data_IF_837373781751
#
_entry.id   IF_837373781751
#
_cell.length_a   1.000
_cell.length_b   1.000
_cell.length_c   1.000
_cell.angle_alpha   90.00
_cell.angle_beta   90.00
_cell.angle_gamma   90.00
#
_symmetry.space_group_name_H-M   'P 1'
#
loop_
_entity.id
_entity.type
_entity.pdbx_description
1 polymer ?
#
# COMPACT_ATOMS: atom_id res chain seq x y z
N UNK A 1 3.16 31.34 -26.26
CA UNK A 1 4.72 31.45 -26.28
C UNK A 1 5.54 30.13 -26.04
N UNK A 2 5.56 29.72 -26.89
CA UNK A 2 7.05 28.14 -26.74
C UNK A 2 8.08 28.90 -25.90
N UNK A 3 8.94 28.12 -25.02
CA UNK A 3 8.98 27.68 -24.10
C UNK A 3 10.86 27.00 -24.65
N UNK A 4 11.73 27.56 -24.40
CA UNK A 4 13.00 27.46 -25.07
C UNK A 4 13.90 26.33 -23.68
N UNK A 5 14.59 25.34 -24.01
CA UNK A 5 14.97 24.55 -23.00
C UNK A 5 16.63 24.97 -23.10
N UNK A 6 17.31 25.47 -21.85
CA UNK A 6 18.20 25.84 -21.62
C UNK A 6 19.75 25.38 -22.08
N UNK A 7 19.20 23.88 -21.78
CA UNK A 7 20.28 22.53 -21.55
C UNK A 7 20.56 22.52 -23.60
N UNK A 8 19.54 21.86 -24.22
CA UNK A 8 19.41 21.65 -25.28
C UNK A 8 19.03 22.23 -26.43
N UNK A 9 18.53 23.33 -26.45
CA UNK A 9 17.85 24.93 -27.53
C UNK A 9 16.55 24.46 -27.82
N UNK A 10 16.01 23.03 -27.81
CA UNK A 10 14.91 22.64 -28.01
C UNK A 10 13.64 23.48 -28.08
N UNK A 11 12.33 23.68 -29.02
CA UNK A 11 11.53 24.64 -28.09
C UNK A 11 9.97 23.26 -27.55
N UNK A 12 9.71 23.89 -26.51
CA UNK A 12 8.41 23.10 -26.07
C UNK A 12 7.53 24.11 -25.67
N UNK A 13 5.95 23.04 -25.32
CA UNK A 13 4.87 24.08 -24.84
C UNK A 13 5.08 25.27 -23.88
N UNK A 14 4.33 26.13 -23.76
CA UNK A 14 4.47 27.07 -22.64
C UNK A 14 4.48 26.26 -21.35
N UNK A 15 3.41 25.54 -21.08
CA UNK A 15 3.49 24.89 -19.83
C UNK A 15 4.29 23.58 -19.18
N UNK A 16 5.02 23.14 -20.61
CA UNK A 16 5.81 21.80 -20.10
C UNK A 16 6.84 22.22 -18.98
N UNK A 17 6.84 21.08 -17.82
CA UNK A 17 7.20 20.87 -17.26
C UNK A 17 9.13 20.58 -17.20
N UNK A 18 8.95 19.32 -18.43
CA UNK A 18 10.78 18.71 -18.52
C UNK A 18 10.59 18.68 -19.90
N UNK A 19 11.78 19.28 -21.02
CA UNK A 19 11.90 19.05 -22.00
C UNK A 19 12.22 17.48 -22.56
N UNK A 20 11.34 17.59 -24.00
CA UNK A 20 10.41 16.90 -24.46
C UNK A 20 11.96 15.75 -25.03
N UNK A 21 13.30 16.84 -25.24
CA UNK A 21 14.02 16.16 -25.76
C UNK A 21 15.08 15.25 -25.10
N UNK A 22 15.37 15.90 -24.14
CA UNK A 22 16.52 16.15 -22.87
C UNK A 22 16.15 15.67 -21.55
N UNK A 23 15.06 15.69 -21.11
CA UNK A 23 14.30 15.77 -20.14
C UNK A 23 14.74 16.87 -18.92
N UNK A 24 15.43 17.75 -19.36
CA UNK A 24 15.61 18.36 -18.01
C UNK A 24 14.24 19.66 -17.94
N UNK A 25 14.61 20.11 -16.42
CA UNK A 25 13.43 20.71 -16.06
C UNK A 25 13.36 22.18 -16.85
N UNK A 26 12.07 22.63 -16.99
CA UNK A 26 11.85 24.18 -17.62
C UNK A 26 11.76 24.87 -16.56
N UNK A 27 12.60 26.20 -16.95
CA UNK A 27 11.93 27.02 -15.93
C UNK A 27 10.08 27.41 -15.79
N UNK A 28 9.54 27.85 -14.95
CA UNK A 28 8.15 27.86 -14.92
C UNK A 28 7.85 29.72 -14.70
N UNK A 29 8.55 29.81 -16.26
CA UNK A 29 8.09 31.49 -16.17
C UNK A 29 6.71 31.73 -16.68
N UNK A 30 5.94 31.80 -15.47
CA UNK A 30 4.65 32.15 -15.48
C UNK A 30 4.24 32.15 -13.76
N UNK A 31 4.65 32.81 -13.02
CA UNK A 31 4.28 32.96 -11.65
C UNK A 31 3.77 33.99 -11.75
N UNK A 32 2.29 34.15 -12.50
CA UNK A 32 1.21 35.13 -11.07
C UNK A 32 1.11 34.21 -10.38
N UNK A 33 1.60 35.15 -9.21
CA UNK A 33 0.97 34.75 -7.82
C UNK A 33 -0.36 35.51 -8.16
N UNK A 34 -1.67 34.10 -7.63
CA UNK A 34 -2.74 34.94 -7.45
C UNK A 34 -2.04 36.12 -6.17
N UNK A 35 -2.75 37.34 -6.70
CA UNK A 35 -2.78 38.62 -4.98
C UNK A 35 -4.19 38.46 -4.62
N UNK A 36 -4.29 37.48 -3.47
CA UNK A 36 -5.15 37.99 -2.47
C UNK A 36 -5.98 38.88 -2.57
N UNK A 37 -6.53 38.78 -3.39
CA UNK A 37 -7.71 39.94 -2.99
C UNK A 37 -8.84 38.96 -1.80
N UNK A 38 -9.15 39.88 -1.06
CA UNK A 38 -9.85 39.74 0.08
C UNK A 38 -11.63 39.89 -0.49
N UNK A 39 -11.74 39.26 -1.55
CA UNK A 39 -13.10 39.28 -2.29
C UNK A 39 -13.61 37.90 -1.73
N UNK A 40 -14.22 37.68 -0.80
CA UNK A 40 -15.17 36.62 -0.41
C UNK A 40 -16.65 36.81 -1.31
N UNK A 41 -16.82 35.69 -2.18
CA UNK A 41 -17.69 35.38 -3.34
C UNK A 41 -19.10 34.64 -2.24
N UNK A 42 -19.73 35.83 -3.08
CA UNK A 42 -21.27 35.18 -2.49
C UNK A 42 -21.75 33.52 -2.46
N UNK A 43 -22.25 33.14 -1.43
CA UNK A 43 -22.31 31.67 -1.14
C UNK A 43 -22.77 31.25 -2.24
N UNK A 44 -22.06 30.66 -3.14
CA UNK A 44 -22.71 29.39 -4.27
C UNK A 44 -23.13 28.00 -3.38
N UNK A 45 -24.38 27.77 -3.60
CA UNK A 45 -24.19 26.32 -3.02
C UNK A 45 -23.53 25.80 -4.17
N UNK A 46 -22.61 24.77 -3.53
CA UNK A 46 -21.72 23.93 -3.70
C UNK A 46 -22.38 22.75 -4.41
N UNK A 47 -22.90 22.82 -5.86
CA UNK A 47 -23.13 21.97 -6.78
C UNK A 47 -21.73 21.22 -6.78
N UNK A 48 -22.21 20.54 -6.44
CA UNK A 48 -20.68 19.18 -6.31
C UNK A 48 -21.18 17.94 -7.48
N UNK A 49 -20.62 17.94 -8.62
CA UNK A 49 -20.89 17.39 -9.70
C UNK A 49 -21.25 15.91 -9.13
N UNK A 50 -22.28 15.03 -9.26
CA UNK A 50 -22.52 13.86 -8.88
C UNK A 50 -21.67 13.39 -9.95
N UNK A 51 -20.07 13.43 -9.86
CA UNK A 51 -19.40 12.05 -10.64
C UNK A 51 -19.60 10.81 -10.82
N UNK A 52 -19.96 10.55 -11.72
CA UNK A 52 -20.10 8.62 -12.04
C UNK A 52 -18.49 8.43 -11.58
N UNK A 53 -19.13 7.09 -10.56
CA UNK A 53 -17.88 6.46 -10.63
C UNK A 53 -16.74 6.33 -12.14
N UNK A 54 -15.83 6.64 -11.66
CA UNK A 54 -15.03 6.77 -13.03
C UNK A 54 -15.24 5.17 -13.39
N UNK A 55 -14.78 4.95 -15.08
CA UNK A 55 -15.22 3.63 -14.91
C UNK A 55 -13.88 2.82 -15.18
N UNK A 56 -14.34 1.75 -14.24
CA UNK A 56 -13.04 0.82 -13.15
C UNK A 56 -12.01 0.01 -14.43
N UNK A 57 -11.74 0.65 -15.51
CA UNK A 57 -11.23 0.06 -16.62
C UNK A 57 -9.41 0.32 -16.59
N UNK A 58 -9.10 1.34 -14.85
CA UNK A 58 -7.89 1.55 -14.98
C UNK A 58 -6.96 0.93 -13.61
N UNK A 59 -8.20 0.66 -13.09
CA UNK A 59 -7.46 -0.28 -11.74
C UNK A 59 -6.66 -1.44 -11.97
N UNK A 60 -5.41 -1.79 -12.28
CA UNK A 60 -4.86 -2.88 -12.70
C UNK A 60 -4.64 -3.89 -11.55
N UNK A 61 -5.02 -5.25 -12.33
CA UNK A 61 -5.88 -6.11 -11.31
C UNK A 61 -4.94 -6.17 -9.54
N UNK A 62 -3.91 -5.52 -9.62
CA UNK A 62 -2.85 -5.72 -8.34
C UNK A 62 -3.72 -4.88 -7.39
N UNK A 63 -4.72 -4.06 -7.49
CA UNK A 63 -5.01 -2.85 -6.35
C UNK A 63 -6.27 -3.60 -5.67
N UNK A 64 -6.95 -4.28 -6.92
CA UNK A 64 -7.93 -5.41 -5.93
C UNK A 64 -7.98 -5.83 -4.67
N UNK A 65 -6.65 -6.38 -4.84
CA UNK A 65 -6.00 -7.55 -4.04
C UNK A 65 -5.05 -6.86 -2.81
N UNK A 66 -4.82 -5.76 -3.10
CA UNK A 66 -4.32 -4.85 -2.25
C UNK A 66 -5.34 -4.44 -1.00
N UNK A 67 -6.29 -4.11 -1.42
CA UNK A 67 -7.65 -3.61 -0.78
C UNK A 67 -8.47 -4.76 -0.37
N UNK A 68 -8.58 -6.14 -1.25
CA UNK A 68 -8.72 -7.22 0.02
C UNK A 68 -8.07 -7.60 0.39
N UNK A 69 -6.91 -7.43 0.96
CA UNK A 69 -6.12 -7.80 2.03
C UNK A 69 -4.79 -8.28 1.87
N UNK A 70 -4.27 -8.08 0.50
CA UNK A 70 -2.50 -8.36 0.34
C UNK A 70 -1.51 -7.47 1.11
N UNK A 71 -2.09 -6.12 1.60
CA UNK A 71 -1.03 -5.42 2.24
C UNK A 71 -0.41 -6.26 3.48
N UNK A 72 -1.52 -7.13 4.68
CA UNK A 72 -0.98 -7.47 5.63
C UNK A 72 0.23 -8.63 4.92
N UNK A 73 0.17 -8.98 3.86
CA UNK A 73 0.98 -10.33 3.61
C UNK A 73 2.51 -10.44 3.88
N UNK A 74 3.28 -9.17 3.33
CA UNK A 74 4.50 -8.75 4.00
C UNK A 74 4.05 -8.72 5.68
N UNK A 75 3.55 -8.22 6.39
CA UNK A 75 3.66 -7.76 7.67
C UNK A 75 3.49 -8.91 8.38
N UNK A 76 2.17 -9.73 8.14
CA UNK A 76 2.57 -10.86 8.36
C UNK A 76 3.52 -11.87 8.27
N UNK A 77 3.61 -11.64 6.78
CA UNK A 77 5.32 -12.48 6.71
C UNK A 77 6.38 -12.51 7.41
N UNK A 78 6.88 -11.26 7.78
CA UNK A 78 8.02 -10.45 8.55
C UNK A 78 7.97 -11.40 10.04
N UNK A 79 6.65 -10.44 10.65
CA UNK A 79 6.26 -11.01 11.73
C UNK A 79 6.23 -12.08 12.29
N UNK A 80 6.46 -12.95 11.54
CA UNK A 80 6.03 -14.38 11.28
C UNK A 80 7.46 -15.22 11.31
N UNK A 81 8.78 -14.72 10.63
CA UNK A 81 9.58 -14.65 10.69
C UNK A 81 10.83 -14.53 12.36
N UNK A 82 10.44 -13.14 12.15
CA UNK A 82 11.26 -12.60 13.50
C UNK A 82 10.40 -12.84 15.03
N UNK A 83 9.38 -13.16 14.79
CA UNK A 83 8.61 -13.34 16.35
C UNK A 83 7.80 -14.10 16.19
N UNK A 84 7.60 -15.00 15.25
CA UNK A 84 6.42 -16.06 15.27
C UNK A 84 6.19 -16.55 16.18
N UNK A 85 7.20 -17.21 17.08
CA UNK A 85 7.07 -17.76 18.58
C UNK A 85 5.83 -17.53 19.09
N UNK A 86 5.60 -16.44 18.87
CA UNK A 86 4.68 -15.32 20.13
C UNK A 86 3.24 -15.58 19.23
N UNK A 87 3.01 -15.96 18.19
CA UNK A 87 1.80 -15.95 17.61
C UNK A 87 1.50 -14.48 16.56
N UNK A 88 2.37 -13.87 17.01
CA UNK A 88 1.58 -12.26 16.23
C UNK A 88 1.58 -11.93 14.77
N UNK A 89 2.15 -12.84 14.05
CA UNK A 89 1.29 -12.72 12.34
C UNK A 89 -0.01 -13.05 12.57
N UNK A 90 -0.12 -14.35 13.52
CA UNK A 90 -1.80 -14.52 13.46
C UNK A 90 -2.71 -13.34 13.46
N UNK A 91 -2.83 -12.45 14.09
CA UNK A 91 -3.65 -11.51 14.75
C UNK A 91 -3.61 -9.95 13.85
N UNK A 92 -2.35 -10.24 12.64
CA UNK A 92 -2.85 -9.48 11.66
C UNK A 92 -3.74 -9.75 10.80
N UNK A 93 -3.58 -10.97 10.93
CA UNK A 93 -4.62 -12.01 9.96
C UNK A 93 -5.96 -12.16 10.67
N UNK A 94 -5.97 -11.80 11.69
CA UNK A 94 -7.47 -11.74 12.61
C UNK A 94 -7.60 -12.83 13.26
N UNK A 95 -6.77 -13.94 13.06
CA UNK A 95 -6.76 -15.26 13.53
C UNK A 95 -6.77 -15.19 15.02
N UNK A 96 -7.51 -14.34 15.72
CA UNK A 96 -7.04 -14.55 17.19
C UNK A 96 -7.64 -15.77 18.04
N UNK A 97 -8.09 -16.95 17.76
CA UNK A 97 -8.13 -18.37 18.24
C UNK A 97 -6.45 -18.36 18.26
N UNK A 98 -5.82 -19.22 16.81
CA UNK A 98 -4.66 -19.69 16.45
C UNK A 98 -3.50 -18.35 17.13
N UNK A 99 -3.68 -17.70 17.11
CA UNK A 99 -2.66 -16.44 18.01
C UNK A 99 -2.74 -16.49 19.49
N UNK A 100 -3.68 -16.80 19.75
CA UNK A 100 -3.86 -17.03 21.23
C UNK A 100 -3.30 -18.34 21.77
N UNK A 101 -3.44 -19.51 20.72
CA UNK A 101 -3.22 -20.96 21.13
C UNK A 101 -1.42 -20.65 21.09
N UNK A 102 -0.80 -19.96 20.15
CA UNK A 102 0.28 -20.14 20.10
C UNK A 102 0.89 -19.14 21.41
N UNK A 103 0.86 -17.92 21.47
CA UNK A 103 1.08 -16.94 22.63
C UNK A 103 0.69 -17.64 24.07
N UNK A 104 -0.38 -18.36 24.12
CA UNK A 104 -0.54 -19.29 25.57
C UNK A 104 0.27 -20.57 25.34
N UNK A 105 0.63 -21.55 24.72
CA UNK A 105 1.58 -22.27 24.68
C UNK A 105 2.65 -21.60 24.84
N UNK A 106 3.75 -20.57 23.87
CA UNK A 106 4.86 -19.79 24.99
C UNK A 106 5.17 -19.81 26.05
N UNK A 107 4.03 -18.73 26.72
CA UNK A 107 3.77 -18.48 27.90
C UNK A 107 3.59 -19.55 29.09
N UNK A 108 2.75 -20.37 29.02
CA UNK A 108 2.41 -21.28 29.99
C UNK A 108 3.04 -22.48 30.17
N UNK A 109 4.60 -22.63 28.88
CA UNK A 109 5.42 -23.35 28.85
C UNK A 109 6.55 -23.03 29.22
N UNK A 110 6.69 -21.76 30.03
CA UNK A 110 7.80 -20.86 30.23
C UNK A 110 8.61 -20.47 29.31
N UNK A 111 8.20 -20.53 28.12
CA UNK A 111 8.95 -20.60 26.41
C UNK A 111 9.94 -21.70 26.43
N UNK A 112 9.85 -22.47 27.36
CA UNK A 112 10.04 -23.66 26.59
C UNK A 112 9.84 -24.57 25.47
N UNK A 113 8.91 -24.41 25.13
CA UNK A 113 8.04 -24.67 24.14
C UNK A 113 7.77 -23.75 22.58
N UNK A 114 8.70 -22.07 22.89
CA UNK A 114 8.41 -21.54 22.23
C UNK A 114 9.44 -21.73 20.94
N UNK A 115 10.67 -21.97 20.90
CA UNK A 115 11.12 -22.95 19.93
C UNK A 115 10.56 -23.36 19.11
N UNK A 116 9.83 -24.69 19.20
CA UNK A 116 8.25 -24.92 18.56
C UNK A 116 8.16 -24.12 18.10
N UNK A 117 7.13 -23.41 18.42
CA UNK A 117 6.17 -21.93 17.80
C UNK A 117 6.85 -21.71 17.28
N UNK A 118 8.09 -21.08 17.36
CA UNK A 118 9.03 -19.94 16.43
C UNK A 118 9.52 -20.63 15.12
N UNK A 119 9.62 -21.78 15.07
CA UNK A 119 9.68 -22.81 14.06
C UNK A 119 8.59 -22.68 13.13
N UNK A 120 7.40 -23.18 13.80
CA UNK A 120 6.05 -23.23 13.01
C UNK A 120 5.91 -21.45 12.57
N UNK A 121 5.82 -20.48 13.31
CA UNK A 121 5.67 -19.15 12.50
C UNK A 121 7.35 -19.13 11.79
N UNK A 122 8.07 -19.37 11.31
CA UNK A 122 9.31 -19.40 10.41
C UNK A 122 8.50 -19.81 9.29
N UNK A 123 7.93 -21.24 8.99
CA UNK A 123 7.44 -21.95 8.64
C UNK A 123 6.17 -20.93 7.69
N UNK A 124 5.37 -20.49 8.47
CA UNK A 124 4.05 -19.79 7.75
C UNK A 124 4.74 -18.77 7.54
N UNK A 125 5.57 -17.81 7.81
CA UNK A 125 5.84 -15.99 7.30
C UNK A 125 6.80 -16.64 5.69
N UNK A 126 7.62 -17.40 5.70
CA UNK A 126 7.83 -18.16 4.44
C UNK A 126 6.97 -18.12 3.80
N UNK A 127 5.95 -19.12 4.12
CA UNK A 127 5.16 -19.43 3.18
C UNK A 127 3.98 -18.02 2.37
N UNK A 128 3.76 -17.14 3.75
CA UNK A 128 3.28 -16.10 3.62
C UNK A 128 3.62 -15.41 2.23
N UNK A 129 5.07 -14.87 2.65
CA UNK A 129 5.71 -14.28 1.74
C UNK A 129 6.21 -14.83 -0.05
N UNK A 130 6.04 -16.29 0.06
CA UNK A 130 6.28 -17.10 -1.32
C UNK A 130 5.22 -16.83 -2.01
N UNK A 131 4.16 -16.56 -1.85
CA UNK A 131 2.78 -16.24 -2.40
C UNK A 131 2.28 -15.17 -3.07
N UNK A 132 1.52 -15.64 -3.87
CA UNK A 132 1.32 -14.42 -5.05
C UNK A 132 -0.13 -13.73 -3.76
N UNK A 133 -0.12 -12.29 -4.21
CA UNK A 133 -1.16 -11.43 -3.61
C UNK A 133 -2.46 -11.96 -3.80
N UNK A 134 -2.75 -12.49 -5.19
CA UNK A 134 -4.16 -13.69 -4.90
C UNK A 134 -4.34 -14.82 -4.15
N UNK A 135 -3.25 -15.56 -4.07
CA UNK A 135 -3.51 -16.70 -3.56
C UNK A 135 -3.26 -16.58 -1.79
N UNK A 136 -2.65 -15.59 -1.87
CA UNK A 136 -2.66 -15.04 0.07
C UNK A 136 -4.29 -14.61 0.26
N UNK A 137 -4.54 -13.77 -0.51
CA UNK A 137 -6.13 -13.16 0.35
C UNK A 137 -6.64 -14.34 -0.24
N UNK A 138 -6.96 -14.98 -1.32
CA UNK A 138 -8.33 -16.53 -1.17
C UNK A 138 -8.08 -17.38 -0.13
N UNK A 139 -6.44 -17.94 0.38
CA UNK A 139 -6.42 -18.44 1.45
C UNK A 139 -6.54 -18.11 2.70
N UNK A 140 -5.76 -17.15 3.05
CA UNK A 140 -5.50 -16.42 4.50
C UNK A 140 -6.81 -15.30 4.44
N UNK A 141 -7.45 -14.45 3.76
CA UNK A 141 -8.36 -13.30 4.20
C UNK A 141 -9.44 -14.48 3.99
N UNK A 142 -9.79 -14.60 2.75
CA UNK A 142 -11.31 -15.20 2.37
C UNK A 142 -11.47 -16.60 3.11
N UNK A 143 -10.65 -17.60 2.75
CA UNK A 143 -10.76 -18.93 3.13
C UNK A 143 -10.23 -19.22 4.93
N UNK A 144 -9.75 -17.97 5.23
CA UNK A 144 -9.57 -18.10 6.92
C UNK A 144 -8.49 -19.09 7.53
N UNK A 145 -7.79 -19.52 6.47
CA UNK A 145 -6.85 -20.81 7.11
C UNK A 145 -5.99 -20.77 8.00
N UNK A 146 -6.32 -21.70 8.88
CA UNK A 146 -5.74 -20.90 10.48
C UNK A 146 -4.14 -21.55 10.69
N UNK A 147 -3.78 -22.91 10.08
CA UNK A 147 -2.61 -23.08 10.07
C UNK A 147 -2.38 -23.59 9.09
N UNK A 148 -0.86 -23.65 8.57
CA UNK A 148 -0.24 -23.89 6.80
C UNK A 148 -0.92 -23.71 5.74
#
# INVERSE_FOLDING_TARGET
MAVFCTKCGAQNADFAQACAQCLAALPVIGSQRPVQTDYQPPFQPSYEPIQPPAPLYDQSPTQDWQRAGADKKIVAGILGIVIGGLGIHKFILGYQKEGLIMLLVSVLSCFTLAGVMHVIGIIEGIMYLTKTDEDFVRTYIQNRRGWF
#
